data_IF_355185301093
#
_entry.id   IF_355185301093
#
_cell.length_a   1.000
_cell.length_b   1.000
_cell.length_c   1.000
_cell.angle_alpha   90.00
_cell.angle_beta   90.00
_cell.angle_gamma   90.00
#
_symmetry.space_group_name_H-M   'P 1'
#
loop_
_entity.id
_entity.type
_entity.pdbx_description
1 polymer ?
#
# COMPACT_ATOMS: atom_id res chain seq x y z
N UNK A 1 0.19 8.10 6.67
CA UNK A 1 0.24 8.76 5.07
C UNK A 1 0.39 7.32 4.57
N UNK A 2 -0.58 6.69 3.64
CA UNK A 2 -0.84 5.77 2.73
C UNK A 2 -0.32 6.14 1.15
N UNK A 3 1.25 6.05 1.53
CA UNK A 3 1.66 6.89 0.37
C UNK A 3 1.91 5.81 -0.92
N UNK A 4 1.22 4.47 -0.50
CA UNK A 4 1.22 3.19 -1.83
C UNK A 4 0.73 4.04 -3.02
N UNK A 5 -1.07 4.63 -3.01
CA UNK A 5 -1.70 5.34 -3.71
C UNK A 5 -1.49 6.37 -4.61
N UNK A 6 -0.19 7.44 -4.05
CA UNK A 6 0.15 8.17 -4.88
C UNK A 6 1.09 7.84 -5.64
N UNK A 7 1.98 6.50 -5.32
CA UNK A 7 3.38 6.43 -6.22
C UNK A 7 2.28 5.83 -7.61
N UNK A 8 0.92 5.00 -8.07
CA UNK A 8 0.79 4.73 -8.98
C UNK A 8 0.28 6.01 -9.32
N UNK A 9 0.89 5.81 -11.24
CA UNK A 9 -0.01 6.96 -12.05
C UNK A 9 -1.28 6.53 -12.33
N UNK A 10 -2.02 7.70 -12.81
CA UNK A 10 -3.73 7.44 -13.19
C UNK A 10 -2.93 7.30 -14.82
N UNK A 11 -4.03 6.85 -16.11
CA UNK A 11 -4.19 6.93 -16.51
C UNK A 11 -4.75 8.26 -17.13
N UNK A 12 -4.25 8.75 -18.10
CA UNK A 12 -4.38 10.45 -19.16
C UNK A 12 -5.71 10.39 -19.10
N UNK A 13 -6.44 9.76 -19.78
CA UNK A 13 -7.73 10.00 -20.18
C UNK A 13 -8.74 9.44 -19.65
N UNK A 14 -8.31 9.58 -18.12
CA UNK A 14 -9.46 8.90 -16.84
C UNK A 14 -8.98 9.92 -15.52
N UNK A 15 -8.00 10.77 -15.78
CA UNK A 15 -7.64 11.90 -15.16
C UNK A 15 -9.15 13.11 -14.45
N UNK A 16 -9.55 13.73 -16.03
CA UNK A 16 -10.72 14.10 -15.92
C UNK A 16 -11.88 13.42 -14.77
N UNK A 17 -11.77 12.34 -14.50
CA UNK A 17 -13.25 11.78 -13.87
C UNK A 17 -12.33 12.39 -12.62
N UNK A 18 -11.20 13.00 -12.12
CA UNK A 18 -11.16 12.82 -10.86
C UNK A 18 -10.68 14.73 -10.33
N UNK A 19 -11.39 14.83 -11.01
CA UNK A 19 -11.72 16.85 -10.78
C UNK A 19 -12.39 17.17 -9.66
N UNK A 20 -11.63 18.00 -9.04
CA UNK A 20 -12.39 18.55 -7.89
C UNK A 20 -11.84 20.26 -7.71
N UNK A 21 -13.12 20.95 -7.31
CA UNK A 21 -13.15 22.15 -7.08
C UNK A 21 -12.01 22.90 -5.95
N UNK A 22 -11.47 23.91 -5.51
CA UNK A 22 -11.01 25.01 -4.51
C UNK A 22 -11.01 26.56 -5.11
N UNK A 23 -11.06 27.03 -3.83
CA UNK A 23 -10.87 28.18 -3.61
C UNK A 23 -10.08 28.62 -5.22
N UNK A 24 -9.07 28.15 -4.91
CA UNK A 24 -7.73 28.59 -6.50
C UNK A 24 -8.11 28.87 -7.41
N UNK A 25 -8.56 27.25 -8.01
CA UNK A 25 -9.19 26.99 -9.16
C UNK A 25 -9.93 25.47 -9.01
N UNK A 26 -10.14 24.81 -10.43
CA UNK A 26 -10.52 23.50 -10.46
C UNK A 26 -9.17 22.60 -10.65
N UNK A 27 -9.07 21.18 -10.09
CA UNK A 27 -7.80 20.28 -9.79
C UNK A 27 -8.06 19.30 -10.14
N UNK A 28 -7.12 18.17 -11.21
CA UNK A 28 -7.81 16.78 -10.88
C UNK A 28 -6.22 15.95 -10.33
N UNK A 29 -6.58 14.86 -10.02
CA UNK A 29 -5.61 14.07 -9.35
C UNK A 29 -4.80 13.46 -10.84
N UNK A 30 -3.56 13.21 -10.44
CA UNK A 30 -2.83 12.58 -11.49
C UNK A 30 -2.39 11.07 -11.00
N UNK A 31 -2.73 10.79 -10.18
CA UNK A 31 -2.34 9.41 -9.17
C UNK A 31 -3.84 8.77 -8.44
N UNK A 32 -3.50 7.77 -8.53
CA UNK A 32 -4.22 6.97 -7.83
C UNK A 32 -5.72 7.77 -6.69
N UNK A 33 -6.94 7.81 -7.16
CA UNK A 33 -7.65 9.10 -5.93
C UNK A 33 -7.48 7.51 -4.02
N UNK A 34 -7.35 8.01 -3.36
CA UNK A 34 -8.11 7.31 -1.96
C UNK A 34 -9.52 7.45 -2.35
N UNK A 35 -9.95 6.84 -1.85
CA UNK A 35 -11.93 6.55 -1.57
C UNK A 35 -12.71 6.04 -2.81
N UNK A 36 -12.37 6.51 -3.92
CA UNK A 36 -12.33 5.85 -5.62
C UNK A 36 -12.87 4.26 -5.54
N UNK A 37 -13.87 3.62 -6.11
CA UNK A 37 -14.03 2.45 -6.48
C UNK A 37 -12.84 1.19 -6.52
N UNK A 38 -12.56 1.43 -7.74
CA UNK A 38 -11.39 0.58 -8.09
C UNK A 38 -10.09 0.87 -7.67
N UNK A 39 -10.04 1.98 -7.22
CA UNK A 39 -8.81 2.51 -6.43
C UNK A 39 -7.85 1.00 -5.87
N UNK A 40 -8.48 0.76 -4.65
CA UNK A 40 -8.40 -0.32 -3.89
C UNK A 40 -7.99 -1.69 -4.81
N UNK A 41 -8.93 -1.83 -5.80
CA UNK A 41 -8.30 -3.36 -6.42
C UNK A 41 -7.11 -3.04 -6.95
N UNK A 42 -7.05 -1.30 -7.80
CA UNK A 42 -5.77 -1.77 -8.59
C UNK A 42 -4.32 -1.24 -7.56
N UNK A 43 -4.91 -0.58 -6.65
CA UNK A 43 -3.49 -1.05 -5.58
C UNK A 43 -3.37 -2.31 -4.87
N UNK A 44 -4.30 -2.86 -4.51
CA UNK A 44 -3.84 -4.48 -4.24
C UNK A 44 -3.34 -5.44 -5.41
N UNK A 45 -4.09 -5.19 -6.42
CA UNK A 45 -3.04 -6.27 -8.10
C UNK A 45 -1.70 -5.73 -7.99
N UNK A 46 -0.99 -4.31 -7.74
CA UNK A 46 0.09 -3.55 -7.73
C UNK A 46 0.91 -3.96 -6.53
N UNK A 47 0.05 -4.41 -5.02
CA UNK A 47 0.86 -4.96 -4.13
C UNK A 47 1.43 -6.18 -4.10
N UNK A 48 0.10 -6.90 -4.94
CA UNK A 48 0.39 -8.41 -5.24
C UNK A 48 1.48 -8.66 -6.12
N UNK A 49 1.56 -7.67 -7.36
CA UNK A 49 2.68 -7.99 -8.37
C UNK A 49 4.04 -7.69 -7.49
N UNK A 50 4.59 -6.75 -6.86
CA UNK A 50 5.60 -6.48 -5.80
C UNK A 50 6.13 -7.41 -5.06
N UNK A 51 5.17 -7.77 -4.24
CA UNK A 51 5.46 -9.21 -2.98
C UNK A 51 4.94 -10.38 -3.62
N UNK A 52 5.21 -10.47 -5.03
CA UNK A 52 4.44 -11.75 -5.34
C UNK A 52 5.75 -13.30 -4.42
N UNK A 53 6.86 -12.86 -4.62
CA UNK A 53 7.72 -13.82 -4.21
C UNK A 53 7.90 -14.09 -2.59
N UNK A 54 7.34 -13.18 -1.56
CA UNK A 54 6.21 -13.16 -0.83
C UNK A 54 5.54 -13.86 0.28
N UNK A 55 4.38 -13.91 -1.18
CA UNK A 55 3.38 -14.40 -0.55
C UNK A 55 2.69 -15.60 -0.95
N UNK A 56 2.06 -16.61 -0.21
CA UNK A 56 1.51 -16.33 1.20
C UNK A 56 2.51 -16.46 2.24
N UNK A 57 3.42 -16.88 2.05
CA UNK A 57 4.56 -17.56 3.09
C UNK A 57 4.91 -16.50 3.87
N UNK A 58 5.29 -15.22 3.75
CA UNK A 58 5.67 -14.22 5.15
C UNK A 58 4.93 -13.02 4.86
N UNK A 59 4.24 -12.42 3.86
CA UNK A 59 3.10 -11.36 3.55
C UNK A 59 1.67 -11.80 3.20
N UNK A 60 0.89 -11.32 3.65
CA UNK A 60 -0.23 -11.34 3.18
C UNK A 60 -1.14 -9.79 2.84
N UNK A 61 -1.53 -9.32 1.76
CA UNK A 61 -1.94 -8.27 1.37
C UNK A 61 -3.35 -7.95 1.69
N UNK A 62 -4.31 -7.32 2.03
CA UNK A 62 -5.64 -6.88 2.56
C UNK A 62 -6.34 -5.71 2.32
N UNK A 63 -6.75 -5.51 1.31
CA UNK A 63 -7.44 -3.97 1.04
C UNK A 63 -6.28 -3.13 0.79
N UNK A 64 -6.13 -1.99 2.16
CA UNK A 64 -5.09 -0.81 1.83
C UNK A 64 -3.93 -1.57 3.03
N UNK A 65 -3.99 -2.62 3.62
CA UNK A 65 -3.06 -3.35 4.27
C UNK A 65 -2.25 -4.45 4.05
N UNK A 66 -0.81 -4.90 4.37
CA UNK A 66 -0.52 -5.92 4.15
C UNK A 66 0.20 -6.27 5.98
N UNK A 67 -0.43 -7.73 5.92
CA UNK A 67 0.23 -8.39 7.06
C UNK A 67 1.54 -8.95 6.88
N UNK A 68 2.39 -8.59 7.75
CA UNK A 68 3.90 -9.46 7.59
C UNK A 68 3.98 -10.33 8.61
N UNK A 69 4.68 -11.63 8.52
CA UNK A 69 4.67 -12.35 9.33
C UNK A 69 6.03 -12.31 10.52
N UNK A 70 5.54 -12.06 11.49
CA UNK A 70 6.82 -12.14 12.35
C UNK A 70 7.75 -13.52 12.50
N UNK A 71 8.57 -13.51 12.99
CA UNK A 71 9.78 -15.16 13.57
C UNK A 71 8.68 -16.08 13.50
N UNK A 72 9.63 -17.22 13.57
CA UNK A 72 8.87 -18.42 13.61
C UNK A 72 9.06 -19.18 14.92
N UNK A 73 9.54 -18.08 15.83
CA UNK A 73 9.75 -18.64 17.14
C UNK A 73 9.99 -17.63 17.93
N UNK A 74 9.66 -17.31 19.05
CA UNK A 74 9.85 -16.38 19.71
C UNK A 74 11.12 -16.66 20.34
N UNK A 75 12.26 -17.18 19.81
CA UNK A 75 13.57 -17.57 20.51
C UNK A 75 14.06 -17.36 21.91
N UNK A 76 12.68 -18.27 22.58
CA UNK A 76 12.76 -18.28 24.16
C UNK A 76 12.44 -17.26 24.80
N UNK A 77 11.73 -16.01 24.36
CA UNK A 77 11.93 -14.80 24.42
C UNK A 77 12.86 -13.99 25.15
N UNK A 78 14.47 -14.23 24.15
CA UNK A 78 15.68 -14.03 24.33
C UNK A 78 15.59 -12.37 23.40
N UNK A 79 16.02 -11.72 23.64
CA UNK A 79 16.39 -10.81 22.67
C UNK A 79 17.33 -11.03 21.69
N UNK A 80 16.91 -10.57 20.38
CA UNK A 80 17.63 -11.10 19.00
C UNK A 80 19.19 -10.33 19.51
N UNK A 81 20.14 -10.99 19.24
CA UNK A 81 21.52 -10.01 19.22
C UNK A 81 21.67 -9.08 18.22
N UNK A 82 21.33 -8.50 17.09
CA UNK A 82 20.84 -7.57 16.14
C UNK A 82 19.82 -6.35 16.88
N UNK A 83 19.04 -6.52 17.86
CA UNK A 83 18.22 -5.91 18.09
C UNK A 83 17.55 -5.98 19.50
N UNK A 84 18.55 -6.29 20.26
CA UNK A 84 18.34 -6.56 21.79
C UNK A 84 17.09 -5.32 22.77
N UNK A 85 16.71 -4.15 21.82
CA UNK A 85 16.13 -3.32 22.37
C UNK A 85 14.27 -3.59 21.94
N UNK A 86 14.07 -4.89 21.11
CA UNK A 86 12.86 -4.86 20.94
C UNK A 86 12.17 -6.48 21.45
N UNK A 87 11.59 -6.49 21.91
CA UNK A 87 11.11 -7.44 23.25
C UNK A 87 9.13 -7.87 22.27
#
# INVERSE_FOLDING_TARGET
MMGGYDERVLDFTTRPLTTFETPLRRMQLTRLPQGATNSVAVYQAQMTWILQEEIPESVRIFIDDRGIKGPRSLYNQEALLENPSIR
#
